data_IF_368666471013
#
_entry.id   IF_368666471013
#
_cell.length_a   1.000
_cell.length_b   1.000
_cell.length_c   1.000
_cell.angle_alpha   90.00
_cell.angle_beta   90.00
_cell.angle_gamma   90.00
#
_symmetry.space_group_name_H-M   'P 1'
#
loop_
_entity.id
_entity.type
_entity.pdbx_description
1 polymer ?
#
# COMPACT_ATOMS: atom_id res chain seq x y z
N UNK A 1 -1.99 15.01 -15.79
CA UNK A 1 -1.72 13.99 -14.95
C UNK A 1 -0.49 13.73 -14.65
N UNK A 2 0.01 13.79 -13.31
CA UNK A 2 1.37 13.72 -12.76
C UNK A 2 1.91 12.90 -13.41
N UNK A 3 3.31 13.00 -13.82
CA UNK A 3 4.15 12.17 -14.35
C UNK A 3 4.73 11.16 -12.55
N UNK A 4 4.26 9.66 -13.07
CA UNK A 4 4.43 9.18 -12.27
C UNK A 4 6.12 7.97 -12.12
N UNK A 5 6.55 7.82 -11.44
CA UNK A 5 7.04 6.12 -11.54
C UNK A 5 6.04 5.51 -11.19
N UNK A 6 6.62 3.98 -11.77
CA UNK A 6 5.81 2.81 -11.62
C UNK A 6 5.47 2.33 -10.26
N UNK A 7 6.12 2.26 -9.28
CA UNK A 7 6.05 1.92 -8.22
C UNK A 7 5.03 3.42 -7.34
N UNK A 8 5.27 4.70 -7.73
CA UNK A 8 4.25 5.89 -7.31
C UNK A 8 2.73 4.67 -7.93
N UNK A 9 2.72 4.68 -9.10
CA UNK A 9 1.42 4.33 -9.66
C UNK A 9 0.66 2.81 -9.04
N UNK A 10 1.42 2.11 -8.58
CA UNK A 10 1.21 0.94 -7.68
C UNK A 10 0.60 1.43 -6.38
N UNK A 11 1.39 2.24 -5.84
CA UNK A 11 1.35 2.82 -4.22
C UNK A 11 -0.21 3.59 -4.67
N UNK A 12 -0.23 4.75 -5.79
CA UNK A 12 -1.57 4.96 -5.27
C UNK A 12 -2.62 4.29 -5.67
N UNK A 13 -2.99 3.54 -6.48
CA UNK A 13 -3.72 2.24 -6.97
C UNK A 13 -4.07 1.71 -5.19
N UNK A 14 -3.16 1.14 -4.76
CA UNK A 14 -3.12 0.32 -3.41
C UNK A 14 -3.94 1.19 -2.65
N UNK A 15 -3.75 2.50 -2.25
CA UNK A 15 -4.29 3.76 -1.40
C UNK A 15 -5.80 3.67 -2.06
N UNK A 16 -6.09 4.10 -2.92
CA UNK A 16 -7.18 4.15 -3.58
C UNK A 16 -8.21 3.29 -3.58
N UNK A 17 -7.92 2.55 -3.66
CA UNK A 17 -8.56 1.05 -3.59
C UNK A 17 -9.01 0.74 -2.38
N UNK A 18 -8.26 0.72 -1.28
CA UNK A 18 -8.34 0.58 0.21
C UNK A 18 -9.39 1.47 0.72
N UNK A 19 -8.80 2.47 0.36
CA UNK A 19 -9.60 3.97 1.09
C UNK A 19 -11.54 3.70 0.04
N UNK A 20 -11.31 3.61 -0.50
CA UNK A 20 -12.68 2.69 -1.19
C UNK A 20 -13.19 1.67 -0.42
N UNK A 21 -12.62 0.65 -0.22
CA UNK A 21 -13.76 -0.83 0.22
C UNK A 21 -12.60 -0.72 1.26
N UNK A 22 -13.35 -1.21 2.32
CA UNK A 22 -13.16 -1.83 3.37
C UNK A 22 -12.17 -3.05 3.98
N UNK A 23 -12.76 -3.87 2.46
CA UNK A 23 -12.67 -5.57 2.33
C UNK A 23 -11.06 -5.86 1.95
N UNK A 24 -10.65 -4.56 1.19
CA UNK A 24 -9.38 -4.74 0.19
C UNK A 24 -8.10 -4.13 1.44
N UNK A 25 -7.23 -5.87 1.67
CA UNK A 25 -6.21 -5.66 2.36
C UNK A 25 -4.76 -5.85 1.55
N UNK A 26 -3.71 -5.92 2.10
CA UNK A 26 -2.50 -6.41 1.47
C UNK A 26 -1.78 -7.38 2.51
N UNK A 27 -1.02 -8.17 1.62
CA UNK A 27 -0.58 -9.03 2.78
C UNK A 27 0.97 -9.92 1.72
N UNK A 28 1.99 -10.10 2.44
CA UNK A 28 2.76 -9.96 1.73
C UNK A 28 4.32 -9.58 2.73
N UNK A 29 5.77 -10.69 2.81
CA UNK A 29 6.63 -10.38 3.43
C UNK A 29 7.28 -9.12 2.97
N UNK A 30 7.64 -8.22 4.16
CA UNK A 30 8.22 -6.74 4.18
C UNK A 30 6.93 -5.64 4.03
N UNK A 31 5.72 -6.04 3.95
CA UNK A 31 4.95 -5.14 2.55
C UNK A 31 4.36 -3.79 4.42
N UNK A 32 4.41 -4.59 5.39
CA UNK A 32 3.81 -3.65 6.41
C UNK A 32 4.62 -2.16 6.88
N UNK A 33 5.80 -2.24 7.83
CA UNK A 33 6.11 -1.12 8.24
C UNK A 33 7.22 -0.06 6.86
N UNK A 34 7.90 -1.29 6.52
CA UNK A 34 8.80 -0.93 5.88
C UNK A 34 8.52 -0.98 4.62
N UNK A 35 7.20 -0.80 3.94
CA UNK A 35 6.75 -0.52 2.73
C UNK A 35 7.08 -1.40 1.54
N UNK A 36 7.45 -2.74 1.63
CA UNK A 36 7.97 -3.42 0.77
C UNK A 36 9.28 -3.07 0.00
N UNK A 37 10.34 -4.42 -0.53
CA UNK A 37 11.37 -3.92 -0.99
C UNK A 37 11.51 -3.00 -1.97
N UNK A 38 10.31 -3.10 -2.47
CA UNK A 38 10.58 -1.60 -3.90
C UNK A 38 9.38 -0.61 -2.94
N UNK A 39 9.50 -0.25 -2.00
CA UNK A 39 8.57 0.91 -1.44
C UNK A 39 6.98 0.83 -2.22
N UNK A 40 6.52 -0.13 -2.68
CA UNK A 40 4.85 -0.22 -3.55
C UNK A 40 3.91 -0.01 -2.30
N UNK A 41 4.29 -0.31 -1.12
CA UNK A 41 3.14 -0.29 0.10
C UNK A 41 3.55 0.66 1.33
N UNK A 42 4.74 1.41 1.02
CA UNK A 42 5.23 2.64 1.86
C UNK A 42 4.02 3.44 2.25
N UNK A 43 3.89 3.64 3.61
CA UNK A 43 2.80 4.38 4.42
C UNK A 43 1.44 3.70 4.56
N UNK A 44 0.97 2.24 3.93
CA UNK A 44 -0.09 2.00 3.65
C UNK A 44 -0.17 1.27 5.19
N UNK A 45 0.63 0.67 5.93
CA UNK A 45 -0.07 0.14 7.68
C UNK A 45 -0.12 1.13 8.45
N UNK A 46 0.38 2.36 8.42
CA UNK A 46 0.81 3.43 8.94
C UNK A 46 -1.38 4.50 8.78
N UNK A 47 -1.67 4.12 7.31
CA UNK A 47 -3.02 4.72 7.54
C UNK A 47 -4.32 3.57 7.11
N UNK A 48 -4.02 2.44 7.04
CA UNK A 48 -5.11 1.38 7.15
C UNK A 48 -4.81 0.59 8.42
N UNK A 49 -3.83 0.53 9.01
CA UNK A 49 -3.45 -0.29 10.43
C UNK A 49 -3.12 -1.89 10.03
N UNK A 50 -2.11 -2.70 11.25
CA UNK A 50 -1.63 -3.89 11.01
C UNK A 50 -2.94 -4.56 10.43
N UNK A 51 -4.23 -4.76 10.50
CA UNK A 51 -5.05 -6.05 10.11
C UNK A 51 -5.51 -5.96 8.76
N UNK A 52 -4.85 -4.84 7.62
CA UNK A 52 -5.16 -4.15 6.59
C UNK A 52 -3.98 -4.33 5.91
N UNK A 53 -2.70 -4.15 6.03
CA UNK A 53 -1.62 -4.48 5.82
C UNK A 53 -0.54 -5.11 6.77
N UNK A 54 -0.63 -6.68 6.31
CA UNK A 54 -0.01 -7.70 7.30
C UNK A 54 1.17 -8.15 6.41
N UNK A 55 2.58 -8.02 7.46
CA UNK A 55 3.55 -8.50 7.46
C UNK A 55 3.40 -9.99 7.00
#
# INVERSE_FOLDING_TARGET
MPELTFVDAIRSALRDEMAADARVFVLGQDVGVKGGVFLATDGLQASYGEYRVID
#
